data_IF_574155184884
#
_entry.id   IF_574155184884
#
_cell.length_a   1.000
_cell.length_b   1.000
_cell.length_c   1.000
_cell.angle_alpha   90.00
_cell.angle_beta   90.00
_cell.angle_gamma   90.00
#
_symmetry.space_group_name_H-M   'P 1'
#
loop_
_entity.id
_entity.type
_entity.pdbx_description
1 polymer ?
#
# COMPACT_ATOMS: atom_id res chain seq x y z
N UNK A 1 -24.80 -36.41 -81.98
CA UNK A 1 -24.89 -34.96 -82.13
C UNK A 1 -24.90 -35.17 -80.23
N UNK A 2 -23.82 -34.02 -79.73
CA UNK A 2 -23.74 -33.18 -78.48
C UNK A 2 -25.19 -33.82 -77.12
N UNK A 3 -24.87 -34.09 -75.85
CA UNK A 3 -23.60 -33.77 -74.72
C UNK A 3 -24.33 -33.65 -73.36
N UNK A 4 -23.54 -34.23 -72.27
CA UNK A 4 -24.16 -33.60 -71.02
C UNK A 4 -22.92 -34.07 -70.03
N UNK A 5 -22.69 -33.04 -70.02
CA UNK A 5 -21.56 -33.42 -68.39
C UNK A 5 -22.45 -32.95 -67.24
N UNK A 6 -21.81 -33.85 -66.50
CA UNK A 6 -22.12 -33.52 -65.12
C UNK A 6 -20.85 -33.81 -63.97
N UNK A 7 -20.47 -32.72 -63.64
CA UNK A 7 -19.37 -31.83 -63.02
C UNK A 7 -19.24 -32.85 -61.61
N UNK A 8 -18.14 -33.45 -61.63
CA UNK A 8 -17.60 -33.71 -59.74
C UNK A 8 -17.39 -32.98 -59.09
N UNK A 9 -17.93 -32.94 -57.97
CA UNK A 9 -18.00 -31.38 -56.73
C UNK A 9 -16.94 -31.99 -55.93
N UNK A 10 -15.59 -31.68 -56.02
CA UNK A 10 -14.44 -31.93 -54.82
C UNK A 10 -15.15 -30.99 -54.01
N UNK A 11 -15.37 -31.53 -52.46
CA UNK A 11 -15.71 -31.20 -51.65
C UNK A 11 -14.20 -30.33 -50.80
N UNK A 12 -14.04 -29.21 -50.79
CA UNK A 12 -12.83 -28.80 -50.07
C UNK A 12 -12.97 -28.91 -48.78
N UNK A 13 -12.63 -29.68 -47.91
CA UNK A 13 -12.41 -29.62 -46.86
C UNK A 13 -11.82 -28.47 -46.28
N UNK A 14 -11.88 -27.33 -45.86
CA UNK A 14 -12.02 -26.47 -44.59
C UNK A 14 -10.98 -27.12 -43.42
N UNK A 15 -9.79 -26.61 -43.01
CA UNK A 15 -9.44 -27.30 -41.95
C UNK A 15 -9.86 -26.54 -40.85
N UNK A 16 -10.74 -26.85 -40.00
CA UNK A 16 -11.19 -26.42 -38.85
C UNK A 16 -10.03 -26.33 -37.81
N UNK A 17 -9.70 -24.41 -38.12
CA UNK A 17 -8.35 -23.86 -37.18
C UNK A 17 -8.63 -24.16 -36.02
N UNK A 18 -8.61 -25.06 -35.01
CA UNK A 18 -8.63 -24.85 -33.52
C UNK A 18 -8.03 -24.31 -33.06
N UNK A 19 -9.03 -23.35 -32.55
CA UNK A 19 -8.11 -22.21 -31.65
C UNK A 19 -7.99 -23.21 -30.27
N UNK A 20 -7.08 -23.24 -30.33
CA UNK A 20 -6.38 -24.06 -28.51
C UNK A 20 -6.15 -22.49 -28.44
N UNK A 21 -7.42 -22.83 -27.11
CA UNK A 21 -7.66 -21.51 -25.86
C UNK A 21 -6.44 -22.46 -25.11
N UNK A 22 -5.08 -21.58 -25.03
CA UNK A 22 -4.26 -21.59 -24.33
C UNK A 22 -4.49 -21.05 -22.56
N UNK A 23 -5.18 -21.84 -21.89
CA UNK A 23 -4.94 -21.80 -20.54
C UNK A 23 -4.07 -21.51 -19.89
N UNK A 24 -2.96 -20.45 -20.13
CA UNK A 24 -1.88 -20.14 -19.46
C UNK A 24 -2.20 -19.83 -17.76
N UNK A 25 -2.19 -20.98 -17.03
CA UNK A 25 -2.21 -21.15 -15.26
C UNK A 25 -0.78 -20.32 -15.59
N UNK A 26 -0.60 -18.52 -15.62
CA UNK A 26 0.69 -18.16 -14.75
C UNK A 26 0.93 -19.27 -13.58
N UNK A 27 2.28 -18.96 -13.67
CA UNK A 27 3.08 -19.70 -12.44
C UNK A 27 3.14 -18.29 -11.61
N UNK A 28 1.95 -17.74 -10.85
CA UNK A 28 1.80 -16.77 -10.10
C UNK A 28 2.60 -17.26 -9.18
N UNK A 29 3.61 -16.31 -9.00
CA UNK A 29 4.83 -16.27 -8.12
C UNK A 29 4.67 -15.93 -6.44
N UNK A 30 3.36 -16.60 -6.07
CA UNK A 30 2.62 -16.79 -4.89
C UNK A 30 2.54 -15.58 -4.13
N UNK A 31 2.35 -14.49 -4.70
CA UNK A 31 2.57 -12.70 -4.51
C UNK A 31 1.07 -12.33 -4.00
N UNK A 32 0.24 -12.99 -4.90
CA UNK A 32 -1.27 -12.12 -5.03
C UNK A 32 -0.88 -10.85 -6.23
N UNK A 33 -1.88 -10.92 -7.35
CA UNK A 33 -1.69 -9.87 -8.33
C UNK A 33 -2.42 -8.46 -7.70
N UNK A 34 -1.33 -7.56 -8.11
CA UNK A 34 -2.19 -6.66 -7.75
C UNK A 34 -3.69 -6.67 -8.46
N UNK A 35 -4.79 -5.91 -7.40
CA UNK A 35 -5.71 -5.67 -8.23
C UNK A 35 -5.99 -5.11 -9.21
N UNK A 36 -7.14 -5.11 -9.98
CA UNK A 36 -7.64 -4.36 -11.27
C UNK A 36 -7.62 -2.96 -10.50
N UNK A 37 -7.40 -1.88 -11.48
CA UNK A 37 -7.92 -0.60 -10.98
C UNK A 37 -9.14 -0.14 -12.30
N UNK A 38 -10.22 0.11 -11.61
CA UNK A 38 -11.21 0.37 -11.97
C UNK A 38 -10.83 1.24 -13.47
N UNK A 39 -11.45 1.59 -14.63
CA UNK A 39 -11.21 1.94 -15.40
C UNK A 39 -11.49 3.90 -15.86
N UNK A 40 -12.98 3.65 -14.36
CA UNK A 40 -13.15 4.97 -14.54
C UNK A 40 -13.18 5.22 -12.98
N UNK A 41 -12.47 6.36 -12.24
CA UNK A 41 -13.32 6.75 -10.43
C UNK A 41 -11.85 6.92 -10.09
N UNK A 42 -11.61 8.11 -9.19
CA UNK A 42 -11.31 8.08 -7.65
C UNK A 42 -12.25 7.09 -6.84
N UNK A 43 -11.51 6.50 -5.52
CA UNK A 43 -12.40 5.83 -5.02
C UNK A 43 -13.48 6.72 -4.11
N UNK A 44 -15.01 6.53 -4.84
CA UNK A 44 -15.92 7.10 -3.73
C UNK A 44 -16.25 6.62 -2.33
N UNK A 45 -15.65 7.65 -1.08
CA UNK A 45 -15.89 6.71 -0.25
C UNK A 45 -14.89 6.87 1.09
N UNK A 46 -14.10 6.72 0.64
CA UNK A 46 -12.30 6.88 1.84
C UNK A 46 -12.90 7.84 2.94
N UNK A 47 -13.30 8.00 4.19
CA UNK A 47 -13.86 8.20 4.87
C UNK A 47 -13.43 8.10 5.97
N UNK A 48 -13.07 8.82 7.22
CA UNK A 48 -12.34 8.87 8.91
C UNK A 48 -13.58 8.52 9.83
N UNK A 49 -13.86 7.76 10.50
CA UNK A 49 -14.91 7.72 11.84
C UNK A 49 -14.37 8.34 12.74
N UNK A 50 -15.02 9.20 13.74
CA UNK A 50 -14.67 9.57 14.88
C UNK A 50 -13.73 8.84 15.64
N UNK A 51 -13.19 7.68 15.61
CA UNK A 51 -12.28 7.02 16.66
C UNK A 51 -11.06 7.03 15.73
N UNK A 52 -11.42 7.40 14.53
CA UNK A 52 -9.68 7.21 13.55
C UNK A 52 -9.49 6.54 12.74
N UNK A 53 -10.63 5.17 12.69
CA UNK A 53 -10.44 4.25 12.27
C UNK A 53 -10.77 4.76 10.23
N UNK A 54 -9.55 4.50 9.33
CA UNK A 54 -9.96 5.07 7.52
C UNK A 54 -11.40 3.75 7.63
N UNK A 55 -11.80 4.35 6.61
CA UNK A 55 -12.78 3.19 6.04
C UNK A 55 -13.01 3.81 4.27
N UNK A 56 -12.74 2.42 3.47
CA UNK A 56 -12.15 2.63 1.95
C UNK A 56 -12.59 0.57 1.43
N UNK A 57 -12.63 0.60 0.45
CA UNK A 57 -12.10 -0.29 0.05
C UNK A 57 -11.25 -0.44 -1.08
N UNK A 58 -10.27 -1.01 -0.41
CA UNK A 58 -8.51 -0.99 -0.85
C UNK A 58 -8.32 -1.45 -2.00
N UNK A 59 -8.82 -3.09 -1.91
CA UNK A 59 -8.50 -3.78 -3.30
C UNK A 59 -9.49 -3.67 -4.28
N UNK A 60 -10.18 -2.70 -4.28
CA UNK A 60 -11.09 -2.34 -5.24
C UNK A 60 -12.14 -3.44 -5.53
N UNK A 61 -12.56 -4.21 -4.80
CA UNK A 61 -13.54 -5.49 -4.97
C UNK A 61 -15.22 -5.30 -4.49
N UNK A 62 -15.38 -3.88 -4.39
CA UNK A 62 -16.39 -3.26 -4.10
C UNK A 62 -17.33 -3.12 -2.94
N UNK A 63 -16.42 -4.01 -1.96
CA UNK A 63 -16.59 -3.81 -0.19
C UNK A 63 -15.59 -2.70 0.54
N UNK A 64 -16.43 -2.72 1.79
CA UNK A 64 -15.81 -1.86 2.37
C UNK A 64 -14.86 -2.13 3.10
N UNK A 65 -13.19 -2.06 3.44
CA UNK A 65 -12.19 -2.59 4.24
C UNK A 65 -12.32 -1.39 5.41
N UNK A 66 -11.21 -1.79 6.18
CA UNK A 66 -11.39 -0.74 7.16
C UNK A 66 -9.92 -1.00 7.65
N UNK A 67 -9.15 0.59 8.09
CA UNK A 67 -7.42 0.29 8.46
C UNK A 67 -7.67 1.07 10.36
N UNK A 68 -7.15 -0.07 11.04
CA UNK A 68 -7.06 0.87 11.84
C UNK A 68 -5.69 1.47 12.08
N UNK A 69 -5.56 2.29 12.69
CA UNK A 69 -3.83 3.04 11.90
C UNK A 69 -2.99 2.35 13.90
N UNK A 70 -1.84 2.71 13.99
CA UNK A 70 -1.20 2.66 15.21
C UNK A 70 -0.50 3.67 15.34
N UNK A 71 -0.11 4.23 16.46
CA UNK A 71 0.59 5.60 16.65
C UNK A 71 2.20 5.04 16.03
N UNK A 72 2.79 3.85 15.92
CA UNK A 72 4.11 3.04 15.15
C UNK A 72 4.27 2.59 14.24
N UNK A 73 3.01 2.58 13.42
CA UNK A 73 2.50 1.15 12.31
C UNK A 73 3.15 0.07 12.21
N UNK A 74 3.60 -0.49 13.30
CA UNK A 74 3.75 -2.12 13.77
C UNK A 74 2.54 -2.53 14.08
N UNK A 75 1.45 -2.09 14.69
CA UNK A 75 0.53 -2.37 15.16
C UNK A 75 -0.77 -1.88 14.52
N UNK A 76 -0.81 -1.67 12.65
CA UNK A 76 -1.80 -1.43 11.65
C UNK A 76 -2.37 -2.79 12.06
N UNK A 77 -3.66 -2.32 11.59
CA UNK A 77 -4.51 -3.80 11.21
C UNK A 77 -5.54 -3.19 9.94
N UNK A 78 -5.27 -3.81 9.35
CA UNK A 78 -6.00 -3.54 8.03
C UNK A 78 -7.65 -5.04 8.13
N UNK A 79 -8.65 -4.71 8.23
CA UNK A 79 -9.66 -5.71 7.75
C UNK A 79 -10.30 -5.73 6.39
N UNK A 80 -9.63 -6.74 5.66
CA UNK A 80 -10.61 -6.39 4.36
C UNK A 80 -11.92 -7.02 4.14
N UNK A 81 -12.90 -6.55 3.64
CA UNK A 81 -14.28 -7.42 3.69
C UNK A 81 -15.03 -7.07 4.34
N UNK A 82 -14.53 -5.97 5.01
CA UNK A 82 -15.30 -5.51 6.81
C UNK A 82 -16.73 -5.15 6.32
N UNK A 83 -17.22 -5.11 5.17
CA UNK A 83 -18.95 -4.29 5.05
C UNK A 83 -19.69 -5.43 4.64
N UNK A 84 -18.81 -6.59 4.16
CA UNK A 84 -19.80 -7.89 4.19
C UNK A 84 -19.59 -8.81 5.23
N UNK A 85 -19.53 -8.50 6.13
CA UNK A 85 -19.62 -9.30 7.41
C UNK A 85 -18.83 -10.16 7.77
N UNK A 86 -18.18 -10.64 7.04
CA UNK A 86 -16.65 -11.76 7.04
C UNK A 86 -15.15 -11.26 6.85
N UNK A 87 -15.01 -9.85 7.42
CA UNK A 87 -13.65 -9.15 7.12
C UNK A 87 -12.47 -10.23 7.83
N UNK A 88 -11.48 -10.10 7.03
CA UNK A 88 -10.40 -10.92 7.04
C UNK A 88 -9.20 -9.72 7.42
N UNK A 89 -8.43 -9.85 8.99
CA UNK A 89 -7.68 -8.86 9.57
C UNK A 89 -6.36 -9.45 8.97
N UNK A 90 -5.42 -8.83 8.60
CA UNK A 90 -4.19 -8.77 8.27
C UNK A 90 -3.24 -7.40 9.16
N UNK A 91 -2.03 -7.92 9.12
CA UNK A 91 -0.90 -6.80 9.97
C UNK A 91 0.22 -6.70 8.89
N UNK A 92 1.13 -5.78 9.11
CA UNK A 92 2.23 -5.51 8.18
C UNK A 92 2.74 -6.68 7.82
N UNK A 93 3.32 -7.14 8.75
CA UNK A 93 4.03 -8.85 8.18
C UNK A 93 3.14 -9.42 7.38
N UNK A 94 2.13 -9.45 7.27
CA UNK A 94 1.24 -9.98 5.84
C UNK A 94 1.32 -9.27 4.66
N UNK A 95 1.52 -8.09 4.84
CA UNK A 95 1.53 -7.05 3.55
C UNK A 95 2.86 -6.95 3.00
N UNK A 96 3.85 -7.33 3.69
CA UNK A 96 5.33 -6.72 3.44
C UNK A 96 5.78 -7.90 2.09
N UNK A 97 5.01 -9.21 2.01
CA UNK A 97 5.57 -10.02 0.71
C UNK A 97 6.41 -10.89 1.10
N UNK A 98 6.89 -11.52 -0.09
CA UNK A 98 7.95 -12.16 0.47
C UNK A 98 9.23 -11.54 0.08
N UNK A 99 9.62 -10.34 -0.27
CA UNK A 99 11.23 -9.94 -0.18
C UNK A 99 10.68 -9.00 1.76
N UNK A 100 9.91 -9.62 2.54
CA UNK A 100 10.54 -8.70 3.63
C UNK A 100 9.93 -10.04 4.50
N UNK A 101 9.44 -11.52 3.79
CA UNK A 101 9.70 -12.57 4.47
C UNK A 101 10.09 -12.74 6.12
N UNK A 102 11.32 -12.50 6.01
CA UNK A 102 12.48 -12.96 6.80
C UNK A 102 12.61 -11.70 7.86
N UNK A 103 12.63 -10.73 7.21
CA UNK A 103 12.57 -9.36 8.48
C UNK A 103 11.82 -9.60 10.57
N UNK A 104 12.48 -8.73 10.60
CA UNK A 104 12.84 -9.08 12.07
C UNK A 104 11.07 -8.20 12.63
N UNK A 105 11.40 -6.72 12.07
CA UNK A 105 10.14 -5.45 12.41
C UNK A 105 10.10 -4.78 11.33
N UNK A 106 8.72 -4.69 10.92
CA UNK A 106 7.78 -4.37 9.88
C UNK A 106 6.99 -3.26 9.86
N UNK A 107 6.82 -2.30 9.45
CA UNK A 107 5.83 -1.01 9.91
C UNK A 107 5.32 -0.55 8.66
N UNK A 108 3.65 -0.43 8.34
CA UNK A 108 3.09 -0.19 7.41
C UNK A 108 2.34 1.20 7.69
N UNK A 109 1.81 2.29 7.29
CA UNK A 109 0.72 3.06 6.96
C UNK A 109 -0.04 2.96 5.52
N UNK A 110 -1.17 3.55 5.84
CA UNK A 110 -2.09 3.51 4.81
C UNK A 110 -2.53 5.12 4.39
N UNK A 111 -2.25 5.83 3.28
CA UNK A 111 -3.08 7.19 3.25
C UNK A 111 -2.95 7.32 1.84
N UNK A 112 -3.70 8.36 1.42
CA UNK A 112 -4.04 8.44 -0.58
C UNK A 112 -2.48 9.72 -0.49
N UNK A 113 -1.23 9.18 -0.69
CA UNK A 113 -0.12 9.66 -0.79
C UNK A 113 -0.80 10.50 -2.13
N UNK A 114 -0.93 10.02 -2.87
CA UNK A 114 -0.51 10.98 -4.61
C UNK A 114 -2.14 11.57 -4.78
N UNK A 115 -3.02 11.54 -3.94
CA UNK A 115 -4.22 11.56 -4.06
C UNK A 115 -5.09 11.60 -5.42
N UNK A 116 -4.75 10.61 -5.97
CA UNK A 116 -5.42 10.03 -6.98
C UNK A 116 -6.76 9.39 -6.92
N UNK A 117 -7.07 8.98 -5.08
CA UNK A 117 -8.37 9.04 -4.48
C UNK A 117 -7.99 7.57 -3.93
N UNK A 118 -7.48 6.66 -4.82
CA UNK A 118 -6.80 5.41 -4.25
C UNK A 118 -5.95 5.46 -2.49
N UNK A 119 -6.26 4.62 -1.78
CA UNK A 119 -5.69 4.35 -0.69
C UNK A 119 -4.02 3.81 -1.01
N UNK A 120 -2.64 3.90 -0.51
CA UNK A 120 -1.79 3.79 -1.20
C UNK A 120 -1.11 2.80 0.17
N UNK A 121 -0.19 2.48 0.15
CA UNK A 121 0.21 1.77 1.25
C UNK A 121 1.68 1.84 1.41
N UNK A 122 2.17 2.31 2.59
CA UNK A 122 3.58 2.58 2.82
C UNK A 122 4.18 1.45 3.42
N UNK A 123 5.27 0.54 3.38
CA UNK A 123 5.85 -0.37 4.13
C UNK A 123 6.94 -0.21 4.01
N UNK A 124 7.85 -0.63 4.85
CA UNK A 124 8.86 -0.82 5.23
C UNK A 124 9.46 -2.11 6.71
N UNK A 125 10.32 -2.54 6.07
CA UNK A 125 11.22 -3.86 6.52
C UNK A 125 12.43 -4.13 6.76
N UNK A 126 12.53 -4.24 8.27
CA UNK A 126 13.81 -4.06 8.68
C UNK A 126 14.19 -5.66 9.36
N UNK A 127 15.89 -5.83 9.40
CA UNK A 127 16.35 -7.37 10.01
C UNK A 127 16.78 -6.66 11.21
N UNK A 128 17.09 -8.04 11.99
CA UNK A 128 17.54 -7.58 13.43
C UNK A 128 18.65 -6.47 13.77
N UNK A 129 18.48 -5.73 14.57
CA UNK A 129 19.57 -4.57 14.98
C UNK A 129 21.04 -5.35 15.42
N UNK A 130 21.93 -5.09 14.60
CA UNK A 130 23.33 -5.49 14.83
C UNK A 130 24.25 -4.17 14.86
N UNK A 131 24.37 -3.73 15.92
CA UNK A 131 25.40 -2.80 16.29
C UNK A 131 25.13 -1.18 15.94
N UNK A 132 26.12 -0.39 15.97
CA UNK A 132 25.57 1.08 16.02
C UNK A 132 25.73 2.00 14.55
N UNK A 133 25.65 0.95 13.39
CA UNK A 133 25.47 1.22 12.42
C UNK A 133 24.13 0.66 11.88
N UNK A 134 23.41 1.71 11.30
CA UNK A 134 22.11 1.68 10.58
C UNK A 134 21.86 0.39 9.62
N UNK A 135 21.09 -0.53 9.74
CA UNK A 135 20.78 -1.72 8.86
C UNK A 135 19.74 -1.04 7.68
N UNK A 136 20.13 -1.22 6.38
CA UNK A 136 19.26 -0.90 5.46
C UNK A 136 17.94 -1.77 5.21
N UNK A 137 16.79 -1.00 5.36
CA UNK A 137 15.90 -1.89 5.13
C UNK A 137 15.21 -2.73 3.78
N UNK A 138 15.27 -4.36 3.95
CA UNK A 138 14.82 -5.32 2.93
C UNK A 138 13.87 -4.80 2.00
N UNK A 139 12.19 -3.84 2.80
CA UNK A 139 11.91 -3.50 2.31
C UNK A 139 11.65 -1.69 2.52
N UNK A 140 11.24 -0.84 1.57
CA UNK A 140 11.27 0.72 1.76
C UNK A 140 10.49 1.17 0.86
N UNK A 141 9.31 1.12 0.95
CA UNK A 141 8.30 1.54 -0.53
C UNK A 141 7.14 2.27 -0.12
N UNK A 142 6.43 2.90 -1.07
CA UNK A 142 5.14 3.14 -1.15
C UNK A 142 4.58 2.53 -2.29
N UNK A 143 3.59 1.58 -2.19
CA UNK A 143 2.83 1.00 -3.30
C UNK A 143 1.30 1.16 -3.52
N UNK A 144 1.47 2.63 -4.61
CA UNK A 144 0.45 2.70 -4.99
C UNK A 144 -1.16 1.87 -5.13
N UNK A 145 -1.85 2.33 -4.98
CA UNK A 145 -3.78 1.86 -4.71
C UNK A 145 -4.24 1.75 -5.96
N UNK A 146 -5.67 0.34 -5.95
CA UNK A 146 -5.62 -0.44 -5.04
C UNK A 146 -4.15 -1.55 -4.68
N UNK A 147 -4.59 -2.10 -3.56
CA UNK A 147 -3.59 -3.11 -3.63
C UNK A 147 -4.18 -4.24 -2.15
N UNK A 148 -3.36 -5.16 -2.74
CA UNK A 148 -4.10 -6.77 -2.69
C UNK A 148 -3.86 -7.17 -0.70
N UNK A 149 -4.19 -8.30 -0.46
CA UNK A 149 -4.26 -8.53 0.92
C UNK A 149 -3.13 -9.47 1.87
N UNK A 150 -1.99 -9.21 0.49
CA UNK A 150 -0.65 -9.05 0.51
C UNK A 150 0.46 -8.09 0.71
N UNK A 151 -0.45 -6.90 0.76
CA UNK A 151 0.18 -5.59 -0.04
C UNK A 151 0.61 -5.20 -1.31
N UNK A 152 0.20 -6.08 -2.24
CA UNK A 152 0.82 -5.67 -3.95
C UNK A 152 0.25 -4.87 -3.88
N UNK A 153 0.08 -3.76 -4.49
CA UNK A 153 -0.68 -2.07 -5.10
C UNK A 153 -0.11 -2.52 -6.79
N UNK A 154 -0.99 -1.73 -7.27
CA UNK A 154 -0.50 -1.16 -9.06
C UNK A 154 0.61 -0.76 -9.32
N UNK A 155 1.48 -0.14 -8.52
CA UNK A 155 2.70 0.45 -8.79
C UNK A 155 3.66 0.56 -7.40
N UNK A 156 4.71 0.93 -7.61
CA UNK A 156 5.75 0.96 -6.27
C UNK A 156 6.99 1.91 -6.67
N UNK A 157 7.16 2.56 -5.32
CA UNK A 157 8.76 2.94 -5.71
C UNK A 157 9.45 3.24 -4.27
N UNK A 158 10.45 2.85 -4.55
CA UNK A 158 11.86 2.88 -3.27
C UNK A 158 11.41 4.43 -2.28
N UNK A 159 11.60 4.17 -1.02
CA UNK A 159 11.75 5.52 -0.24
C UNK A 159 12.81 5.19 0.94
N UNK A 160 13.87 6.08 0.61
CA UNK A 160 14.90 6.10 1.50
C UNK A 160 14.24 6.02 2.54
N UNK A 161 15.06 5.45 3.86
CA UNK A 161 14.89 5.71 4.97
C UNK A 161 15.90 4.74 5.93
N UNK A 162 16.25 4.96 6.49
CA UNK A 162 17.20 4.82 7.40
C UNK A 162 16.81 3.64 9.05
N UNK A 163 16.42 2.56 8.72
CA UNK A 163 16.21 1.34 9.71
C UNK A 163 14.81 2.34 10.86
N UNK A 164 13.89 2.02 9.81
CA UNK A 164 12.42 2.60 10.75
C UNK A 164 11.83 1.80 11.66
N UNK A 165 11.92 2.52 12.59
CA UNK A 165 11.17 1.63 13.68
C UNK A 165 9.64 2.13 14.23
N UNK A 166 9.49 3.12 13.74
CA UNK A 166 7.99 3.73 13.59
C UNK A 166 7.40 4.24 12.50
N UNK A 167 6.47 4.66 12.13
CA UNK A 167 6.20 5.16 10.77
C UNK A 167 4.74 5.83 11.35
N UNK A 168 3.85 7.15 10.64
CA UNK A 168 3.04 7.40 10.95
C UNK A 168 2.72 8.56 9.49
N UNK A 169 1.39 8.71 9.48
CA UNK A 169 0.94 9.56 8.64
C UNK A 169 0.92 10.92 8.86
N UNK A 170 1.29 11.87 8.24
CA UNK A 170 1.26 13.46 9.08
C UNK A 170 1.45 14.27 7.85
N UNK A 171 1.03 15.58 8.30
CA UNK A 171 0.47 16.81 7.96
C UNK A 171 1.75 18.03 7.76
N UNK A 172 2.70 17.42 7.53
CA UNK A 172 4.15 18.32 7.99
C UNK A 172 4.15 19.60 6.79
N UNK A 173 3.91 20.13 5.58
CA UNK A 173 3.79 21.19 5.14
C UNK A 173 2.49 21.98 4.78
N UNK A 174 1.19 21.65 5.45
CA UNK A 174 -0.77 22.07 5.05
C UNK A 174 -0.78 21.93 3.85
N UNK A 175 -0.11 20.82 3.15
CA UNK A 175 -0.66 20.82 1.67
C UNK A 175 -1.44 19.52 1.62
N UNK A 176 -2.27 18.88 0.65
CA UNK A 176 -3.79 18.02 0.28
C UNK A 176 -2.68 16.71 0.52
N UNK A 177 -1.74 16.58 0.25
CA UNK A 177 -0.88 15.06 0.45
C UNK A 177 -0.47 14.98 1.58
N UNK A 178 -0.96 13.54 2.18
CA UNK A 178 -0.48 13.19 3.53
C UNK A 178 1.09 13.10 3.36
N UNK A 179 1.41 13.09 4.28
CA UNK A 179 3.07 12.97 4.16
C UNK A 179 3.88 11.87 5.05
N UNK A 180 5.09 11.31 5.14
CA UNK A 180 5.33 10.39 5.94
C UNK A 180 6.29 10.61 6.88
N UNK A 181 5.67 10.46 8.32
CA UNK A 181 7.24 10.56 9.50
C UNK A 181 7.49 9.17 9.41
N UNK A 182 8.54 9.24 9.73
CA UNK A 182 9.64 7.83 10.19
C UNK A 182 10.67 7.93 11.20
N UNK A 183 10.24 7.32 12.43
CA UNK A 183 11.43 7.49 13.44
C UNK A 183 12.03 6.40 13.22
N UNK A 184 13.41 6.28 13.78
CA UNK A 184 14.81 5.36 13.15
C UNK A 184 16.00 5.65 13.28
N UNK A 185 16.66 4.68 13.74
CA UNK A 185 18.09 4.51 13.83
C UNK A 185 19.04 5.72 12.72
N UNK A 186 19.73 6.50 12.75
CA UNK A 186 20.04 7.39 11.64
C UNK A 186 21.72 6.86 12.08
N UNK A 187 22.32 6.34 12.82
CA UNK A 187 23.63 5.75 13.24
C UNK A 187 24.63 5.98 13.81
N UNK A 188 25.70 5.96 14.58
CA UNK A 188 26.30 6.16 15.42
C UNK A 188 25.64 6.36 16.97
N UNK A 189 24.60 5.27 17.03
CA UNK A 189 23.89 5.20 18.27
C UNK A 189 22.54 6.56 18.36
N UNK A 190 22.57 7.71 17.25
CA UNK A 190 21.71 8.46 17.09
C UNK A 190 20.31 8.25 16.11
N UNK A 191 19.16 8.27 16.89
CA UNK A 191 17.55 8.17 16.84
C UNK A 191 17.23 9.74 15.88
N UNK A 192 16.63 9.19 15.01
CA UNK A 192 15.72 10.63 14.28
C UNK A 192 14.42 10.07 13.59
N UNK A 193 13.46 11.49 13.79
CA UNK A 193 12.32 11.53 12.97
C UNK A 193 12.36 12.32 11.59
N UNK A 194 12.31 11.69 10.63
CA UNK A 194 12.29 12.08 9.27
C UNK A 194 11.05 12.27 8.83
N UNK A 195 10.99 13.54 7.86
CA UNK A 195 10.01 13.12 7.04
C UNK A 195 10.22 12.82 5.64
N UNK A 196 9.03 12.49 4.86
CA UNK A 196 8.92 12.34 3.07
C UNK A 196 7.43 12.87 2.91
N UNK A 197 7.83 13.50 2.10
CA UNK A 197 6.78 14.74 1.82
C UNK A 197 6.04 13.90 0.80
N UNK A 198 4.86 14.03 1.10
CA UNK A 198 4.06 13.67 -0.41
C UNK A 198 3.75 14.79 -1.70
N UNK A 199 2.62 13.93 -2.74
CA UNK A 199 2.79 14.84 -3.66
C UNK A 199 2.12 14.18 -4.53
N UNK A 200 2.01 14.22 -6.25
CA UNK A 200 1.09 14.09 -7.11
C UNK A 200 1.97 12.37 -7.79
N UNK A 201 3.53 12.27 -7.01
CA UNK A 201 3.92 11.15 -7.67
C UNK A 201 3.93 9.71 -6.09
N UNK A 202 2.93 10.24 -5.15
CA UNK A 202 3.51 9.78 -3.77
C UNK A 202 4.26 10.06 -2.93
N UNK A 203 4.84 9.46 -1.70
CA UNK A 203 5.90 9.94 -1.26
C UNK A 203 7.20 10.34 -2.24
N UNK A 204 7.96 11.05 -1.64
CA UNK A 204 9.19 11.61 -2.07
C UNK A 204 10.21 10.30 -1.75
N UNK A 205 11.45 9.91 -2.85
CA UNK A 205 11.80 9.02 -2.80
C UNK A 205 13.43 9.22 -1.93
N UNK A 206 13.67 10.29 -2.09
CA UNK A 206 14.89 10.66 -1.54
C UNK A 206 14.09 11.52 -0.61
N UNK A 207 15.70 11.99 1.06
CA UNK A 207 15.94 13.53 1.29
C UNK A 207 16.15 14.57 0.82
N UNK A 208 15.54 15.89 0.72
CA UNK A 208 16.53 16.81 0.01
C UNK A 208 16.25 17.82 1.03
N UNK A 209 16.38 19.43 0.37
CA UNK A 209 16.21 20.36 1.39
C UNK A 209 14.78 20.84 2.07
N UNK A 210 13.68 20.21 1.28
CA UNK A 210 12.33 20.45 2.10
C UNK A 210 11.73 19.24 2.68
N UNK A 211 12.21 17.98 2.56
CA UNK A 211 12.52 17.09 3.65
C UNK A 211 13.28 17.30 4.88
N UNK A 212 14.30 17.58 4.78
CA UNK A 212 15.33 17.88 6.14
C UNK A 212 14.95 19.08 7.12
N UNK A 213 14.42 20.28 6.61
CA UNK A 213 14.05 21.05 7.59
C UNK A 213 13.27 20.60 9.12
N UNK A 214 12.42 19.35 8.57
CA UNK A 214 11.39 18.63 9.60
C UNK A 214 12.01 17.55 10.40
N UNK A 215 13.87 17.26 9.87
CA UNK A 215 14.72 16.49 11.45
C UNK A 215 14.60 16.91 12.34
N UNK A 216 14.44 15.91 13.26
CA UNK A 216 14.31 15.68 14.94
C UNK A 216 15.29 14.91 15.31
N UNK A 217 16.38 14.93 15.97
CA UNK A 217 17.07 14.10 16.12
C UNK A 217 16.42 13.75 17.63
N UNK A 218 16.42 12.57 17.94
CA UNK A 218 16.02 11.91 19.79
C UNK A 218 17.14 12.82 20.67
N UNK A 219 16.37 13.24 21.41
CA UNK A 219 17.58 13.52 23.11
C UNK A 219 17.92 11.94 23.55
N UNK A 220 16.42 10.73 23.44
CA UNK A 220 16.80 9.79 24.36
C UNK A 220 17.09 8.80 23.07
N UNK A 221 18.03 7.89 23.37
CA UNK A 221 18.63 6.50 23.07
C UNK A 221 18.09 5.19 23.14
N UNK A 222 16.58 5.50 23.73
CA UNK A 222 16.05 4.27 24.44
C UNK A 222 14.99 3.34 23.57
N UNK A 223 15.45 4.05 22.50
CA UNK A 223 14.46 3.08 21.07
C UNK A 223 12.87 3.48 21.16
N UNK A 224 12.64 4.38 22.36
CA UNK A 224 10.90 4.12 22.59
C UNK A 224 10.69 5.43 21.23
N UNK A 225 9.67 5.66 20.56
CA UNK A 225 8.97 6.33 19.76
C UNK A 225 8.82 7.70 20.53
N UNK A 226 9.61 8.88 20.13
CA UNK A 226 9.89 10.32 20.68
C UNK A 226 8.55 10.64 20.79
N UNK A 227 7.48 11.70 21.72
CA UNK A 227 6.11 11.75 21.88
C UNK A 227 5.82 13.09 21.14
N UNK A 228 7.18 13.64 20.12
CA UNK A 228 6.72 14.74 19.14
C UNK A 228 7.15 14.23 17.83
N UNK A 229 6.51 12.55 17.92
CA UNK A 229 6.01 12.03 16.41
C UNK A 229 4.94 12.12 16.31
N UNK A 230 4.66 12.63 14.89
CA UNK A 230 3.55 12.89 14.58
C UNK A 230 2.63 11.72 14.53
N UNK A 231 0.80 11.79 15.40
CA UNK A 231 0.45 10.61 15.45
C UNK A 231 -0.58 10.86 14.13
N UNK A 232 -0.69 9.92 13.61
CA UNK A 232 -1.60 9.64 12.27
C UNK A 232 -3.08 10.36 13.09
N UNK A 233 -2.86 11.27 12.34
CA UNK A 233 -4.35 12.11 12.07
C UNK A 233 -5.31 11.91 10.30
N UNK A 234 -5.27 11.29 10.24
CA UNK A 234 -6.23 10.98 9.08
C UNK A 234 -7.13 11.86 8.86
N UNK A 235 -7.96 12.73 9.82
CA UNK A 235 -8.80 13.24 9.56
C UNK A 235 -8.57 14.67 8.86
N UNK A 236 -7.11 15.30 8.92
CA UNK A 236 -6.79 16.21 8.34
C UNK A 236 -6.90 15.85 6.51
N UNK A 237 -6.98 14.95 5.74
CA UNK A 237 -7.14 14.49 4.79
C UNK A 237 -8.31 13.95 4.28
N UNK A 238 -8.93 13.18 5.10
CA UNK A 238 -10.14 12.55 4.93
C UNK A 238 -11.76 13.20 5.49
N UNK A 239 -12.29 13.13 4.92
CA UNK A 239 -13.91 13.50 5.44
C UNK A 239 -14.34 12.69 6.12
N UNK A 240 -15.37 12.97 7.32
CA UNK A 240 -15.50 12.29 8.36
C UNK A 240 -16.59 10.91 7.85
N UNK A 241 -16.74 9.63 8.34
CA UNK A 241 -17.55 9.00 7.70
C UNK A 241 -18.90 9.28 8.08
N UNK A 242 -19.88 10.14 7.71
CA UNK A 242 -21.44 10.40 7.96
C UNK A 242 -22.15 8.75 8.08
N UNK A 243 -22.63 8.52 8.86
CA UNK A 243 -23.34 7.34 9.40
C UNK A 243 -24.43 6.98 8.46
N UNK A 244 -24.98 6.02 7.46
CA UNK A 244 -26.22 5.33 7.55
C UNK A 244 -26.45 4.62 9.27
N UNK A 245 -26.89 5.45 10.17
CA UNK A 245 -27.68 4.58 11.52
C UNK A 245 -28.29 3.47 10.57
N UNK A 246 -27.82 2.17 10.50
CA UNK A 246 -28.77 1.35 10.82
C UNK A 246 -28.31 0.91 11.92
N UNK A 247 -30.11 0.45 12.11
CA UNK A 247 -30.58 0.38 13.76
C UNK A 247 -30.06 -1.01 14.04
N UNK A 248 -30.07 -0.82 15.53
CA UNK A 248 -29.94 -2.26 16.57
C UNK A 248 -29.64 -3.76 15.72
#
# INVERSE_FOLDING_TARGET
MRGGGRTAWRACRVPALAVSLALLAGCGDGRGDPPARPDTGHQTGSCVTATGVLVADLDGDGTTDRVSSSYTGADLTVTFGAGGGRGTEVGPRDLVGDRGADAEDVVAVVADFDQDGWNDLFIAATDAFSGDSPIEPAVSEVRLGPFSARGRGQSDHHVDLTEPRAAAVADYDHDRYPDLAAYGHAGDGVYATTARLGGAQGLDRTSDDTNSKYLKEAEQTDRQTPAYMPKADLKTFYPTCTGTTGKD
#
